data_IF_890783858888
#
_entry.id   IF_890783858888
#
_cell.length_a   1.000
_cell.length_b   1.000
_cell.length_c   1.000
_cell.angle_alpha   90.00
_cell.angle_beta   90.00
_cell.angle_gamma   90.00
#
_symmetry.space_group_name_H-M   'P 1'
#
loop_
_entity.id
_entity.type
_entity.pdbx_description
1 polymer ?
#
# COMPACT_ATOMS: atom_id res chain seq x y z
N UNK A 1 -6.35 -3.01 -3.02
CA UNK A 1 -4.85 -3.34 -2.43
C UNK A 1 -3.93 -1.82 -2.78
N UNK A 2 -3.05 -1.89 -1.81
CA UNK A 2 -2.41 -0.48 -2.24
C UNK A 2 -0.97 -1.38 -2.95
N UNK A 3 -0.24 -1.06 -4.04
CA UNK A 3 1.26 -1.33 -4.55
C UNK A 3 1.75 -0.70 -3.76
N UNK A 4 3.22 -1.53 -3.46
CA UNK A 4 3.94 -0.96 -2.53
C UNK A 4 5.73 -1.24 -3.44
N UNK A 5 5.84 -2.41 -4.62
CA UNK A 5 6.16 -1.85 -5.46
C UNK A 5 6.85 -1.02 -5.77
N UNK A 6 8.45 -0.30 -6.32
CA UNK A 6 8.68 0.66 -6.90
C UNK A 6 8.30 0.39 -8.61
N UNK A 7 7.98 1.72 -8.81
CA UNK A 7 7.36 1.76 -10.53
C UNK A 7 8.23 1.26 -11.25
N UNK A 8 9.98 1.59 -11.35
CA UNK A 8 11.14 0.75 -12.14
C UNK A 8 10.95 -0.42 -11.93
N UNK A 9 10.57 -1.07 -10.84
CA UNK A 9 10.78 -2.84 -10.47
C UNK A 9 9.64 -3.37 -11.30
N UNK A 10 8.42 -2.92 -11.15
CA UNK A 10 7.46 -3.21 -11.83
C UNK A 10 7.29 -3.81 -13.13
N UNK A 11 8.00 -2.68 -14.02
CA UNK A 11 8.38 -3.09 -15.31
C UNK A 11 9.29 -4.03 -15.68
N UNK A 12 9.77 -5.07 -14.49
CA UNK A 12 10.83 -6.14 -15.13
C UNK A 12 10.50 -7.31 -14.34
N UNK A 13 9.24 -7.41 -13.19
CA UNK A 13 9.10 -8.46 -12.37
C UNK A 13 7.97 -8.88 -12.44
N UNK A 14 7.81 -10.60 -12.60
CA UNK A 14 6.76 -10.91 -13.04
C UNK A 14 5.59 -10.87 -11.76
N UNK A 15 5.63 -10.39 -10.23
CA UNK A 15 5.16 -10.23 -9.00
C UNK A 15 5.60 -8.86 -9.03
N UNK A 16 4.43 -8.81 -7.66
CA UNK A 16 4.75 -7.72 -7.26
C UNK A 16 4.14 -7.30 -5.55
N UNK A 17 4.33 -6.39 -4.92
CA UNK A 17 4.35 -6.79 -3.12
C UNK A 17 3.28 -5.29 -3.07
N UNK A 18 1.98 -5.82 -3.06
CA UNK A 18 0.92 -5.20 -2.25
C UNK A 18 0.41 -5.13 -0.92
N UNK A 19 -0.17 -4.31 -0.41
CA UNK A 19 -0.86 -4.22 1.13
C UNK A 19 -2.00 -4.31 0.96
N UNK A 20 -2.83 -5.09 1.39
CA UNK A 20 -4.34 -5.48 1.39
C UNK A 20 -4.78 -4.19 2.10
N UNK A 21 -6.20 -3.68 1.28
CA UNK A 21 -6.93 -2.41 2.15
C UNK A 21 -7.97 -2.79 2.63
N UNK A 22 -8.42 -2.23 3.83
CA UNK A 22 -9.70 -2.71 4.88
C UNK A 22 -10.11 -1.71 5.50
N UNK A 23 -11.37 -1.61 5.73
CA UNK A 23 -12.69 -0.82 6.51
C UNK A 23 -12.11 -1.01 7.80
N UNK A 24 -11.37 -2.15 8.19
CA UNK A 24 -11.05 -2.85 10.16
C UNK A 24 -10.13 -1.88 9.88
N UNK A 25 -10.24 -0.43 10.85
CA UNK A 25 -9.23 0.47 11.26
C UNK A 25 -8.56 0.16 12.83
N UNK A 26 -7.44 -0.54 13.13
CA UNK A 26 -7.05 -0.73 14.47
C UNK A 26 -6.49 0.60 14.98
N UNK A 27 -6.11 1.32 14.57
CA UNK A 27 -5.17 2.69 14.59
C UNK A 27 -4.06 2.72 14.78
N UNK A 28 -2.94 1.55 14.50
CA UNK A 28 -1.55 1.36 14.88
C UNK A 28 -0.64 1.83 13.83
N UNK A 29 0.50 1.83 14.02
CA UNK A 29 1.52 2.85 13.07
C UNK A 29 1.72 1.97 11.65
N UNK A 30 1.06 0.20 11.86
CA UNK A 30 1.78 0.15 10.67
C UNK A 30 0.76 0.36 9.29
N UNK A 31 -0.69 0.81 9.38
CA UNK A 31 -1.67 0.92 9.20
C UNK A 31 -1.37 2.46 8.42
N UNK A 32 -1.86 2.57 7.09
CA UNK A 32 -1.45 4.02 6.46
C UNK A 32 -3.27 3.75 5.81
N UNK A 33 -3.66 5.59 6.45
CA UNK A 33 -4.84 5.97 6.49
C UNK A 33 -5.29 6.01 4.84
N UNK A 34 -6.33 5.65 4.02
CA UNK A 34 -6.56 5.90 2.99
C UNK A 34 -8.11 6.40 2.91
N UNK A 35 -9.01 6.71 1.97
CA UNK A 35 -10.28 7.51 1.78
C UNK A 35 -10.73 7.83 0.23
N UNK A 36 -11.69 8.90 0.46
CA UNK A 36 -12.41 8.70 -0.83
C UNK A 36 -11.40 9.48 -2.10
N UNK A 37 -10.49 10.43 -1.64
CA UNK A 37 -9.82 10.83 -2.54
C UNK A 37 -8.35 10.13 -3.08
N UNK A 38 -8.12 8.76 -2.91
CA UNK A 38 -7.56 7.71 -3.25
C UNK A 38 -8.62 6.92 -3.83
N UNK A 39 -9.88 7.17 -4.53
CA UNK A 39 -10.71 6.28 -5.18
C UNK A 39 -11.63 5.26 -4.05
N UNK A 40 -11.50 5.30 -3.01
CA UNK A 40 -11.85 4.35 -2.12
C UNK A 40 -13.58 5.03 -1.97
N UNK A 41 -14.98 4.03 -1.66
CA UNK A 41 -15.78 4.70 -1.13
C UNK A 41 -15.76 4.73 0.30
N UNK A 42 -15.17 4.29 1.00
CA UNK A 42 -15.06 4.93 2.44
C UNK A 42 -13.87 5.10 3.20
N UNK A 43 -13.64 5.41 3.91
CA UNK A 43 -12.58 5.27 4.94
C UNK A 43 -12.09 4.27 5.25
N UNK A 44 -10.54 4.30 5.17
CA UNK A 44 -9.94 2.83 5.02
C UNK A 44 -8.59 2.85 5.51
N UNK A 45 -7.55 1.67 5.33
CA UNK A 45 -6.38 1.56 5.85
C UNK A 45 -5.64 0.74 5.38
N UNK A 46 -4.87 0.87 4.36
CA UNK A 46 -3.44 -0.58 4.02
C UNK A 46 -3.02 -0.70 5.00
N UNK A 47 -2.84 -1.80 5.36
CA UNK A 47 -1.81 -2.90 6.22
C UNK A 47 -0.84 -3.46 6.16
N UNK A 48 0.03 -2.63 6.20
CA UNK A 48 1.27 -2.95 5.72
C UNK A 48 2.18 -3.91 7.22
N UNK A 49 1.49 -4.40 7.80
CA UNK A 49 1.76 -5.82 8.73
C UNK A 49 1.38 -7.11 7.77
N UNK A 50 0.56 -6.72 6.65
CA UNK A 50 -0.20 -8.14 6.23
C UNK A 50 1.05 -8.22 4.47
N UNK A 51 1.67 -7.81 4.27
CA UNK A 51 1.80 -7.72 2.55
C UNK A 51 2.06 -8.70 2.13
N UNK A 52 1.62 -9.19 1.13
CA UNK A 52 1.70 -9.99 0.18
C UNK A 52 2.47 -10.15 -1.35
N UNK A 53 2.46 -10.87 -2.10
CA UNK A 53 3.29 -10.67 -3.27
C UNK A 53 2.52 -11.48 -4.13
N UNK A 54 1.91 -11.25 -4.91
CA UNK A 54 0.96 -11.22 -5.97
C UNK A 54 1.27 -11.26 -7.13
N UNK A 55 0.95 -12.54 -8.35
CA UNK A 55 1.31 -12.34 -9.45
C UNK A 55 1.21 -10.88 -10.51
N UNK A 56 1.91 -10.20 -11.14
CA UNK A 56 1.72 -8.88 -11.66
C UNK A 56 0.42 -9.15 -12.36
N UNK A 57 -0.53 -9.76 -13.18
CA UNK A 57 -1.45 -9.95 -13.95
C UNK A 57 -2.59 -9.72 -13.54
N UNK A 58 -2.62 -10.02 -11.78
CA UNK A 58 -3.52 -10.03 -10.88
C UNK A 58 -4.16 -8.57 -10.85
N UNK A 59 -2.89 -7.72 -10.85
CA UNK A 59 -3.48 -5.65 -10.26
C UNK A 59 -4.69 -5.24 -10.99
N UNK A 60 -5.41 -5.80 -12.48
CA UNK A 60 -5.64 -5.41 -12.77
C UNK A 60 -5.30 -4.17 -14.06
N UNK A 61 -5.83 -3.46 -15.18
CA UNK A 61 -5.22 -2.52 -16.20
C UNK A 61 -5.04 -1.19 -15.45
N UNK A 62 -5.96 -0.54 -14.52
CA UNK A 62 -5.51 0.72 -14.09
C UNK A 62 -5.90 0.95 -12.47
N UNK A 63 -4.97 2.06 -12.13
CA UNK A 63 -5.27 2.34 -10.74
C UNK A 63 -6.33 3.28 -10.29
N UNK A 64 -7.61 2.92 -9.14
CA UNK A 64 -8.14 3.74 -8.82
C UNK A 64 -7.47 5.07 -8.31
N UNK A 65 -6.79 5.09 -7.83
CA UNK A 65 -6.09 6.38 -6.96
C UNK A 65 -4.10 6.24 -6.94
N UNK A 66 -3.78 7.36 -6.53
CA UNK A 66 -2.24 7.01 -5.99
C UNK A 66 -2.25 8.36 -4.81
N UNK A 67 -0.77 7.90 -4.23
CA UNK A 67 -0.43 8.67 -2.94
C UNK A 67 0.44 10.07 -3.48
N UNK A 68 0.28 10.92 -2.66
CA UNK A 68 0.69 12.37 -2.32
C UNK A 68 2.01 11.99 -2.16
N UNK A 69 3.02 13.37 -2.43
CA UNK A 69 4.79 12.99 -1.77
C UNK A 69 4.40 12.74 -0.36
N UNK A 70 3.37 13.58 0.55
CA UNK A 70 3.57 13.61 1.94
C UNK A 70 3.28 11.71 1.98
N UNK A 71 1.74 11.01 1.85
CA UNK A 71 1.49 9.99 1.59
C UNK A 71 2.27 8.76 1.54
N UNK A 72 3.53 8.82 0.74
CA UNK A 72 4.43 7.93 0.57
C UNK A 72 5.24 7.89 1.26
N UNK A 73 5.85 9.35 2.22
CA UNK A 73 6.34 9.46 2.99
C UNK A 73 6.02 8.61 4.39
N UNK A 74 4.09 8.65 4.43
CA UNK A 74 3.26 7.88 5.68
C UNK A 74 3.99 6.43 5.29
N UNK A 75 3.81 6.28 4.36
CA UNK A 75 3.55 5.08 3.37
C UNK A 75 5.07 4.23 3.93
N UNK A 76 6.13 4.73 4.16
CA UNK A 76 7.77 4.29 4.16
C UNK A 76 7.99 4.19 5.49
N UNK A 77 7.21 5.49 6.46
CA UNK A 77 7.03 5.13 7.62
C UNK A 77 6.42 4.01 8.39
N UNK A 78 5.08 3.50 7.86
CA UNK A 78 3.93 2.29 7.93
C UNK A 78 5.04 1.02 7.87
N UNK A 79 5.72 1.39 6.62
CA UNK A 79 6.16 -0.33 6.29
C UNK A 79 7.41 0.17 7.57
N UNK A 80 8.51 0.51 7.79
CA UNK A 80 9.57 0.80 8.52
C UNK A 80 8.92 0.17 9.91
N UNK A 81 8.06 0.62 10.30
CA UNK A 81 7.46 -0.28 11.49
C UNK A 81 7.44 -1.38 11.40
N UNK A 82 6.35 -1.71 10.71
CA UNK A 82 5.77 -3.26 10.43
C UNK A 82 7.09 -4.14 10.20
N UNK A 83 8.14 -3.73 9.51
CA UNK A 83 9.21 -4.42 9.34
C UNK A 83 10.32 -4.46 10.31
N UNK A 84 10.23 -3.69 11.07
CA UNK A 84 11.39 -3.31 12.35
C UNK A 84 12.65 -2.67 11.77
N UNK A 85 12.09 -2.38 10.59
CA UNK A 85 13.72 -1.12 10.34
C UNK A 85 13.40 0.56 10.79
N UNK A 86 14.67 0.58 11.97
CA UNK A 86 15.12 1.04 12.24
C UNK A 86 15.62 2.43 11.67
N UNK A 87 15.42 3.65 11.75
CA UNK A 87 16.08 4.82 10.62
C UNK A 87 17.10 5.12 11.50
#
# INVERSE_FOLDING_TARGET
>A
MLLVTRTAAIAVRSSVTVAPITRTIRDIPSELPLGRRHGLRARSVAGCDSLQTIPKDVLGSRPVGSLSPDELAALDRALRFALGIRA
#
